data_IF_358060288350
#
_entry.id   IF_358060288350
#
_cell.length_a   1.000
_cell.length_b   1.000
_cell.length_c   1.000
_cell.angle_alpha   90.00
_cell.angle_beta   90.00
_cell.angle_gamma   90.00
#
_symmetry.space_group_name_H-M   'P 1'
#
loop_
_entity.id
_entity.type
_entity.pdbx_description
1 polymer ?
#
# COMPACT_ATOMS: atom_id res chain seq x y z
N UNK A 1 -12.73 -23.38 0.92
CA UNK A 1 -12.68 -22.11 0.19
C UNK A 1 -13.95 -21.53 0.69
N UNK A 2 -14.54 -20.69 1.01
CA UNK A 2 -16.50 -20.18 1.52
C UNK A 2 -15.97 -19.53 -0.01
N UNK A 3 -16.98 -19.35 -0.61
CA UNK A 3 -17.08 -18.27 -1.99
C UNK A 3 -17.73 -17.07 -1.11
N UNK A 4 -16.82 -15.81 -1.93
CA UNK A 4 -17.26 -14.57 -1.35
C UNK A 4 -18.64 -14.71 -1.59
N UNK A 5 -19.63 -13.73 -0.70
CA UNK A 5 -21.08 -13.50 -1.01
C UNK A 5 -20.88 -11.59 -1.92
N UNK A 6 -22.06 -11.61 -2.77
CA UNK A 6 -21.89 -10.34 -3.56
C UNK A 6 -21.59 -9.15 -2.79
N UNK A 7 -21.65 -9.39 -1.56
CA UNK A 7 -21.76 -8.12 -0.17
C UNK A 7 -20.00 -7.98 -0.09
N UNK A 8 -19.68 -8.82 -0.32
CA UNK A 8 -18.17 -8.68 0.58
C UNK A 8 -16.72 -7.66 -0.18
N UNK A 9 -15.90 -7.15 0.12
CA UNK A 9 -14.40 -6.86 -0.63
C UNK A 9 -13.88 -7.94 -1.33
N UNK A 10 -13.76 -8.20 -2.31
CA UNK A 10 -11.90 -9.08 -2.33
C UNK A 10 -11.21 -9.02 -1.58
N UNK A 11 -10.70 -10.32 -1.41
CA UNK A 11 -9.64 -10.14 -0.23
C UNK A 11 -8.37 -9.95 -1.23
N UNK A 12 -7.74 -9.17 -0.93
CA UNK A 12 -5.79 -8.70 -1.93
C UNK A 12 -4.86 -9.40 -1.07
N UNK A 13 -4.58 -10.50 -1.60
CA UNK A 13 -3.23 -11.46 -1.10
C UNK A 13 -2.15 -11.12 -2.03
N UNK A 14 -0.90 -11.31 -0.84
CA UNK A 14 -0.02 -11.12 -1.49
C UNK A 14 1.05 -11.90 -0.24
N UNK A 15 2.09 -13.36 -1.24
CA UNK A 15 2.10 -14.01 -0.31
C UNK A 15 1.39 -14.68 1.06
N UNK A 16 0.31 -15.07 0.57
CA UNK A 16 -0.85 -15.19 1.53
C UNK A 16 -1.33 -14.48 2.47
N UNK A 17 -0.40 -13.15 3.04
CA UNK A 17 -1.33 -12.18 3.40
C UNK A 17 -2.10 -11.57 2.94
N UNK A 18 -3.03 -11.35 4.03
CA UNK A 18 -4.00 -9.74 3.27
C UNK A 18 -3.75 -8.58 3.49
N UNK A 19 -3.91 -7.98 2.64
CA UNK A 19 -3.48 -6.41 2.34
C UNK A 19 -4.58 -5.69 3.20
N UNK A 20 -5.80 -5.94 3.71
CA UNK A 20 -6.39 -5.18 4.22
C UNK A 20 -6.34 -5.96 5.56
N UNK A 21 -5.40 -4.76 6.49
CA UNK A 21 -5.44 -5.40 7.78
C UNK A 21 -5.65 -4.35 8.89
N UNK A 22 -6.43 -5.00 10.09
CA UNK A 22 -6.60 -4.39 11.00
C UNK A 22 -6.11 -4.22 12.56
N UNK A 23 -5.74 -3.97 13.31
CA UNK A 23 -5.25 -4.05 14.98
C UNK A 23 -5.16 -2.69 15.27
N UNK A 24 -4.69 -3.53 16.76
CA UNK A 24 -4.90 -2.32 17.85
C UNK A 24 -2.95 -0.80 17.23
N UNK A 25 -2.18 -1.15 16.32
CA UNK A 25 -1.20 -0.50 16.05
C UNK A 25 -1.92 0.03 14.49
N UNK A 26 -2.66 0.11 14.08
CA UNK A 26 -3.50 0.67 12.87
C UNK A 26 -4.31 -0.21 12.39
N UNK A 27 -4.56 0.06 10.75
CA UNK A 27 -5.56 -0.42 9.74
C UNK A 27 -4.83 0.03 8.24
N UNK A 28 -4.67 -0.95 7.91
CA UNK A 28 -4.62 -0.59 6.22
C UNK A 28 -5.51 -0.82 5.23
N UNK A 29 -5.94 -0.32 4.30
CA UNK A 29 -7.35 -0.40 3.69
C UNK A 29 -6.58 -0.72 2.18
N UNK A 30 -7.16 -1.56 1.24
CA UNK A 30 -6.79 -1.62 -0.44
C UNK A 30 -8.24 -0.71 -1.05
N UNK A 31 -7.78 0.28 -1.57
CA UNK A 31 -9.02 1.13 -2.47
C UNK A 31 -9.87 0.56 -3.49
N UNK A 32 -8.16 0.27 -4.37
CA UNK A 32 -9.06 -0.75 -5.45
C UNK A 32 -7.51 -1.26 -6.16
N UNK A 33 -7.86 -2.04 -6.84
CA UNK A 33 -6.97 -2.65 -7.57
C UNK A 33 -7.60 -3.44 -9.25
N UNK A 34 -6.80 -2.68 -10.01
CA UNK A 34 -7.26 -2.90 -11.47
C UNK A 34 -6.26 -3.07 -12.43
N UNK A 35 -6.62 -4.10 -13.14
CA UNK A 35 -5.28 -4.65 -13.85
C UNK A 35 -6.00 -4.63 -15.08
N UNK A 36 -5.20 -4.21 -16.11
CA UNK A 36 -5.22 -4.49 -17.57
C UNK A 36 -4.53 -4.82 -18.19
N UNK A 37 -4.53 -4.98 -19.63
CA UNK A 37 -3.50 -5.71 -20.36
C UNK A 37 -2.06 -4.48 -20.46
N UNK A 38 -2.36 -3.39 -19.97
CA UNK A 38 -1.14 -2.38 -20.30
C UNK A 38 -0.64 -1.78 -19.29
N UNK A 39 -1.88 -2.37 -18.41
CA UNK A 39 -1.75 -1.03 -16.82
C UNK A 39 -1.94 -2.20 -15.65
N UNK A 40 -1.27 -1.44 -14.35
CA UNK A 40 -1.57 -2.42 -13.06
C UNK A 40 -1.63 -0.93 -12.15
N UNK A 41 -2.80 -0.87 -11.88
CA UNK A 41 -3.13 0.66 -10.75
C UNK A 41 -3.74 -0.05 -9.46
N UNK A 42 -2.79 0.44 -8.15
CA UNK A 42 -3.56 -0.46 -6.79
C UNK A 42 -3.42 1.39 -5.88
N UNK A 43 -4.14 1.03 -5.26
CA UNK A 43 -4.44 2.63 -4.30
C UNK A 43 -4.67 1.47 -3.17
N UNK A 44 -4.67 2.07 -1.91
CA UNK A 44 -4.01 2.04 -0.64
C UNK A 44 -4.08 3.21 0.50
N UNK A 45 -4.70 3.03 1.74
CA UNK A 45 -4.60 3.76 3.13
C UNK A 45 -4.51 3.23 3.80
N UNK A 46 -3.45 3.42 4.72
CA UNK A 46 -2.94 3.21 5.78
C UNK A 46 -3.19 4.12 7.21
N UNK A 47 -3.77 4.04 8.09
CA UNK A 47 -3.93 5.08 9.70
C UNK A 47 -3.42 4.10 10.72
N UNK A 48 -2.43 5.28 11.53
CA UNK A 48 -1.77 4.90 12.13
C UNK A 48 -2.38 5.66 13.94
N UNK A 49 -2.96 5.04 14.46
CA UNK A 49 -3.09 5.80 15.70
C UNK A 49 -2.01 6.52 16.61
N UNK A 50 -2.38 7.83 17.41
CA UNK A 50 -0.95 8.43 18.09
C UNK A 50 -0.29 7.34 18.63
N UNK A 51 0.66 7.51 18.94
CA UNK A 51 2.57 6.80 19.54
C UNK A 51 2.85 7.52 20.25
N UNK A 52 3.85 7.15 21.46
CA UNK A 52 4.92 7.35 21.87
C UNK A 52 6.12 6.60 21.36
N UNK A 53 7.04 7.14 20.77
CA UNK A 53 8.15 6.63 20.14
C UNK A 53 9.55 7.31 20.92
N UNK A 54 10.03 6.61 22.03
CA UNK A 54 11.59 7.41 21.85
C UNK A 54 11.19 8.57 23.21
N UNK A 55 10.37 8.96 24.10
CA UNK A 55 10.04 9.74 24.85
C UNK A 55 9.64 11.43 23.32
N UNK A 56 9.40 11.29 22.53
CA UNK A 56 8.32 12.10 21.42
C UNK A 56 6.81 11.53 21.59
N UNK A 57 5.74 12.08 21.09
CA UNK A 57 4.84 11.85 21.35
C UNK A 57 4.56 12.72 19.51
N UNK A 58 4.14 11.28 19.06
CA UNK A 58 3.43 11.62 17.58
C UNK A 58 1.95 11.63 18.03
N UNK A 59 1.33 12.77 16.51
CA UNK A 59 -0.24 12.28 17.03
C UNK A 59 -0.71 11.00 15.91
N UNK A 60 -1.73 11.21 15.46
CA UNK A 60 -2.48 10.23 14.57
C UNK A 60 -1.58 10.37 13.16
N UNK A 61 -1.54 9.35 12.74
CA UNK A 61 -0.82 9.51 11.14
C UNK A 61 -1.57 8.61 9.73
N UNK A 62 -1.34 8.82 8.74
CA UNK A 62 -1.86 8.36 7.90
C UNK A 62 -1.21 8.46 6.86
N UNK A 63 -0.80 7.23 5.88
CA UNK A 63 -0.13 7.43 4.19
C UNK A 63 -1.12 6.77 3.27
N UNK A 64 -1.74 7.72 2.42
CA UNK A 64 -2.50 7.67 1.03
C UNK A 64 -1.26 7.20 -0.30
N UNK A 65 -1.15 5.84 -0.56
CA UNK A 65 -0.88 4.81 -1.32
C UNK A 65 -1.31 5.00 -2.71
N UNK A 66 -0.75 5.66 -3.89
CA UNK A 66 -0.87 5.02 -5.94
C UNK A 66 0.12 4.49 -6.41
N UNK A 67 0.38 3.15 -6.56
CA UNK A 67 0.83 2.68 -7.38
C UNK A 67 0.79 2.15 -8.93
N UNK A 68 1.22 2.73 -10.14
CA UNK A 68 1.31 2.63 -11.30
C UNK A 68 2.13 1.49 -12.09
N UNK A 69 1.83 0.44 -13.11
CA UNK A 69 2.78 -0.21 -13.44
C UNK A 69 2.54 -0.13 -14.94
N UNK A 70 3.28 0.19 -15.55
CA UNK A 70 2.80 -0.17 -17.19
C UNK A 70 3.82 -1.41 -17.54
N UNK A 71 2.68 -2.49 -18.13
CA UNK A 71 3.30 -3.99 -18.21
C UNK A 71 3.96 -3.78 -19.09
N UNK A 72 4.04 -2.94 -20.20
CA UNK A 72 4.67 -3.46 -21.35
C UNK A 72 6.33 -2.39 -20.95
N UNK A 73 6.09 -1.81 -20.15
CA UNK A 73 7.48 -1.37 -20.16
C UNK A 73 7.95 -1.67 -18.95
N UNK A 74 6.99 -2.89 -17.70
CA UNK A 74 7.69 -2.74 -16.44
C UNK A 74 8.05 -1.21 -15.52
N UNK A 75 7.61 -0.03 -16.24
CA UNK A 75 8.11 1.03 -15.53
C UNK A 75 7.00 1.24 -14.26
N UNK A 76 7.32 0.87 -12.95
CA UNK A 76 6.72 1.10 -11.92
C UNK A 76 6.77 2.72 -11.43
N UNK A 77 5.86 3.16 -10.50
CA UNK A 77 5.73 4.49 -10.18
C UNK A 77 4.48 4.73 -9.22
N UNK A 78 5.53 4.70 -7.93
CA UNK A 78 4.58 5.00 -6.35
C UNK A 78 4.49 6.31 -6.11
N UNK A 79 3.48 6.92 -5.64
CA UNK A 79 2.75 8.35 -5.00
C UNK A 79 2.43 7.78 -3.67
N UNK A 80 3.15 8.10 -2.34
CA UNK A 80 2.79 8.16 -1.71
C UNK A 80 2.65 9.97 -0.69
N UNK A 81 1.21 9.92 0.02
CA UNK A 81 1.32 11.17 0.22
C UNK A 81 1.01 10.51 2.23
N UNK A 82 1.70 11.26 2.59
CA UNK A 82 1.99 11.15 3.65
C UNK A 82 1.53 12.58 4.81
N UNK A 83 0.53 12.25 6.15
CA UNK A 83 0.03 12.51 6.81
C UNK A 83 0.26 13.23 8.74
N UNK A 84 0.76 13.74 9.03
CA UNK A 84 1.17 13.21 10.57
C UNK A 84 1.63 11.96 11.13
N UNK A 85 1.78 11.58 12.37
CA UNK A 85 2.38 10.76 13.16
C UNK A 85 3.68 10.59 12.99
N UNK A 86 4.68 9.74 13.06
CA UNK A 86 5.76 9.59 13.14
C UNK A 86 6.92 9.62 11.60
N UNK A 87 5.82 8.92 11.21
CA UNK A 87 5.98 9.11 9.22
C UNK A 87 6.13 10.81 8.91
N UNK A 88 5.23 11.57 9.09
CA UNK A 88 5.66 13.10 8.75
C UNK A 88 6.74 13.46 9.55
N UNK A 89 6.61 13.11 10.89
CA UNK A 89 8.32 13.62 11.49
C UNK A 89 9.77 13.10 10.98
N UNK A 90 9.99 11.82 10.13
CA UNK A 90 10.77 11.64 9.95
C UNK A 90 11.22 11.63 8.12
N UNK A 91 9.87 11.88 7.69
CA UNK A 91 9.95 11.79 6.15
C UNK A 91 9.82 12.61 5.38
N UNK A 92 8.96 13.58 6.23
CA UNK A 92 8.24 14.84 5.76
C UNK A 92 6.74 14.64 5.47
N UNK A 93 6.10 15.80 5.76
CA UNK A 93 4.42 15.52 5.38
C UNK A 93 4.77 15.58 3.85
N UNK A 94 3.29 15.00 3.18
CA UNK A 94 3.12 15.84 1.76
C UNK A 94 3.22 14.49 0.78
N UNK A 95 3.47 14.60 -0.35
CA UNK A 95 3.41 13.72 -2.03
C UNK A 95 4.86 13.14 -1.79
N UNK A 96 5.36 12.16 -2.02
CA UNK A 96 6.23 11.36 -2.39
C UNK A 96 6.68 11.01 -3.26
N UNK A 97 7.23 10.68 -4.71
CA UNK A 97 7.33 9.89 -5.80
C UNK A 97 8.02 9.25 -5.64
N UNK A 98 7.88 8.29 -6.42
CA UNK A 98 9.05 7.13 -6.18
C UNK A 98 8.72 6.16 -7.51
N UNK A 99 9.93 6.15 -8.59
CA UNK A 99 10.15 5.33 -9.75
C UNK A 99 11.03 4.53 -9.97
N UNK A 100 10.97 3.10 -10.44
CA UNK A 100 11.43 2.62 -10.67
C UNK A 100 11.43 1.52 -11.70
N UNK A 101 12.22 0.26 -12.44
CA UNK A 101 12.13 -0.55 -13.73
C UNK A 101 11.69 -1.87 -13.37
N UNK A 102 10.85 -2.30 -13.04
CA UNK A 102 10.62 -3.95 -12.61
C UNK A 102 11.02 -4.78 -14.36
N UNK A 103 11.81 -6.00 -13.67
CA UNK A 103 12.18 -7.04 -14.89
C UNK A 103 11.38 -7.94 -14.53
N UNK A 104 10.42 -8.98 -15.42
CA UNK A 104 9.40 -10.43 -15.28
C UNK A 104 10.35 -11.21 -14.16
N UNK A 105 10.09 -11.72 -13.06
CA UNK A 105 9.98 -12.31 -12.56
C UNK A 105 10.54 -13.94 -13.22
N UNK A 106 11.60 -14.31 -13.34
CA UNK A 106 12.28 -15.44 -14.14
C UNK A 106 11.95 -16.57 -13.08
N UNK A 107 10.71 -17.26 -13.45
CA UNK A 107 10.67 -18.60 -12.92
C UNK A 107 11.33 -19.62 -13.05
N UNK A 108 12.50 -19.57 -12.37
CA UNK A 108 13.56 -20.74 -11.99
C UNK A 108 12.69 -21.63 -10.79
N UNK A 109 12.26 -22.58 -11.40
CA UNK A 109 11.88 -23.95 -10.38
C UNK A 109 13.19 -24.55 -9.83
N UNK A 110 13.37 -24.26 -8.69
CA UNK A 110 14.15 -25.58 -8.12
C UNK A 110 13.47 -26.66 -7.79
#
# INVERSE_FOLDING_TARGET
MIPASKNQKAKVLVDDRDLDQSDELGRQIVKNVLITESMVLISMEAYFPPESYDGVQYGAGSVITAITINRATGRLRKAETIKGGILSASLGEGTKLYEEKCIPATNTKN
#
